data_IF_467079642481
#
_entry.id   IF_467079642481
#
_cell.length_a   1.000
_cell.length_b   1.000
_cell.length_c   1.000
_cell.angle_alpha   90.00
_cell.angle_beta   90.00
_cell.angle_gamma   90.00
#
_symmetry.space_group_name_H-M   'P 1'
#
loop_
_entity.id
_entity.type
_entity.pdbx_description
1 polymer ?
#
# COMPACT_ATOMS: atom_id res chain seq x y z
N UNK A 1 -37.88 7.89 50.17
CA UNK A 1 -38.29 7.46 48.95
C UNK A 1 -38.85 9.41 47.92
N UNK A 2 -40.05 10.16 48.42
CA UNK A 2 -40.00 11.22 47.65
C UNK A 2 -38.68 12.20 48.01
N UNK A 3 -38.66 12.30 49.23
CA UNK A 3 -37.37 13.50 49.30
C UNK A 3 -36.52 12.96 48.78
N UNK A 4 -35.46 11.90 48.55
CA UNK A 4 -34.38 11.24 48.01
C UNK A 4 -34.81 11.44 46.98
N UNK A 5 -35.67 10.93 46.02
CA UNK A 5 -35.74 11.19 44.87
C UNK A 5 -36.09 13.05 43.91
N UNK A 6 -36.09 13.44 44.86
CA UNK A 6 -35.94 15.11 44.95
C UNK A 6 -34.96 15.37 45.12
N UNK A 7 -33.90 14.69 46.03
CA UNK A 7 -32.40 14.84 46.28
C UNK A 7 -31.71 14.70 45.16
N UNK A 8 -32.13 13.55 44.35
CA UNK A 8 -31.51 13.19 43.00
C UNK A 8 -31.38 14.06 41.85
N UNK A 9 -33.03 14.38 41.98
CA UNK A 9 -33.04 15.47 41.01
C UNK A 9 -32.36 16.92 41.02
N UNK A 10 -32.45 17.01 42.16
CA UNK A 10 -31.74 18.13 42.21
C UNK A 10 -30.08 18.15 42.12
N UNK A 11 -29.69 17.38 42.16
CA UNK A 11 -28.21 16.63 41.94
C UNK A 11 -28.39 16.80 39.96
N UNK A 12 -28.71 15.95 39.66
CA UNK A 12 -29.21 15.80 38.20
C UNK A 12 -29.05 17.10 37.45
N UNK A 13 -30.04 18.01 37.98
CA UNK A 13 -29.97 19.30 37.74
C UNK A 13 -29.29 19.75 37.38
N UNK A 14 -28.33 20.22 38.74
CA UNK A 14 -26.99 20.38 39.02
C UNK A 14 -25.57 20.14 38.12
N UNK A 15 -25.64 18.87 38.00
CA UNK A 15 -24.82 18.42 37.04
C UNK A 15 -25.01 19.18 35.56
N UNK A 16 -26.33 18.77 34.75
CA UNK A 16 -26.61 19.40 34.08
C UNK A 16 -26.40 21.09 33.15
N UNK A 17 -26.58 21.85 34.37
CA UNK A 17 -26.35 23.15 34.63
C UNK A 17 -24.95 23.25 34.69
N UNK A 18 -24.24 22.59 35.09
CA UNK A 18 -22.29 22.47 35.07
C UNK A 18 -21.95 22.42 33.80
N UNK A 19 -22.34 21.04 33.40
CA UNK A 19 -22.00 20.48 32.00
C UNK A 19 -22.48 21.56 30.78
N UNK A 20 -23.38 22.67 31.11
CA UNK A 20 -23.81 23.68 30.07
C UNK A 20 -23.32 24.56 30.00
N UNK A 21 -22.37 25.11 31.47
CA UNK A 21 -21.51 26.09 30.92
C UNK A 21 -20.12 25.88 30.95
N UNK A 22 -20.18 24.54 30.79
CA UNK A 22 -18.49 24.01 30.48
C UNK A 22 -18.58 23.95 28.85
N UNK A 23 -19.48 23.52 28.58
CA UNK A 23 -19.79 23.79 27.13
C UNK A 23 -20.01 24.91 26.21
N UNK A 24 -20.39 25.85 26.98
CA UNK A 24 -20.39 27.34 26.92
C UNK A 24 -18.97 27.93 26.45
N UNK A 25 -18.27 26.90 27.30
CA UNK A 25 -16.75 28.32 27.62
C UNK A 25 -16.31 27.05 26.73
N UNK A 26 -16.24 26.31 26.28
CA UNK A 26 -15.33 25.39 25.56
C UNK A 26 -15.70 26.12 24.02
N UNK A 27 -17.16 25.97 23.45
CA UNK A 27 -17.69 26.61 22.72
C UNK A 27 -16.57 28.22 22.26
N UNK A 28 -16.85 29.10 23.51
CA UNK A 28 -16.19 30.50 23.27
C UNK A 28 -15.10 30.26 22.89
N UNK A 29 -13.71 29.27 23.83
CA UNK A 29 -12.59 29.23 24.05
C UNK A 29 -12.13 29.15 22.34
N UNK A 30 -12.88 27.58 21.69
CA UNK A 30 -12.26 26.60 20.49
C UNK A 30 -12.50 28.07 19.26
N UNK A 31 -13.88 28.85 19.50
CA UNK A 31 -14.05 30.40 18.62
C UNK A 31 -13.12 30.89 18.41
N UNK A 32 -12.31 31.49 19.91
CA UNK A 32 -11.09 32.29 19.86
C UNK A 32 -9.70 32.03 19.38
N UNK A 33 -9.94 30.26 19.37
CA UNK A 33 -8.88 29.50 19.03
C UNK A 33 -8.61 29.51 17.55
N UNK A 34 -9.81 28.89 16.98
CA UNK A 34 -10.37 29.55 15.38
C UNK A 34 -10.01 30.85 14.90
N UNK A 35 -10.35 32.16 15.26
CA UNK A 35 -9.54 33.51 14.89
C UNK A 35 -8.19 33.04 15.50
N UNK A 36 -7.24 32.72 16.13
CA UNK A 36 -5.97 32.76 15.91
C UNK A 36 -5.45 32.09 14.82
N UNK A 37 -6.28 30.45 14.67
CA UNK A 37 -5.85 29.64 13.24
C UNK A 37 -5.43 29.87 12.05
N UNK A 38 -6.56 31.12 12.11
CA UNK A 38 -6.90 31.70 10.50
C UNK A 38 -5.79 32.63 10.02
N UNK A 39 -4.84 32.88 10.96
CA UNK A 39 -3.26 33.76 10.71
C UNK A 39 -2.41 32.49 9.64
N UNK A 40 -2.31 32.59 8.26
CA UNK A 40 -1.05 32.02 7.72
C UNK A 40 -0.13 31.92 8.62
N UNK A 41 0.29 30.65 9.29
CA UNK A 41 1.71 29.96 9.48
C UNK A 41 2.99 30.34 8.38
N UNK A 42 3.87 30.79 8.62
CA UNK A 42 5.05 30.79 7.90
C UNK A 42 5.25 29.61 8.07
N UNK A 43 5.42 28.61 6.67
CA UNK A 43 6.15 26.99 6.33
C UNK A 43 7.49 27.35 7.19
N UNK A 44 7.66 26.22 8.25
CA UNK A 44 8.54 26.62 8.33
C UNK A 44 9.39 25.36 7.82
N UNK A 45 10.15 26.04 6.07
CA UNK A 45 11.04 25.10 5.57
C UNK A 45 12.43 26.09 5.49
N UNK A 46 13.68 25.44 5.69
CA UNK A 46 14.53 26.13 5.14
C UNK A 46 14.71 26.00 3.63
N UNK A 47 14.42 26.45 2.52
CA UNK A 47 14.78 27.02 1.33
C UNK A 47 14.52 27.82 0.83
N UNK A 48 15.62 29.11 0.98
CA UNK A 48 16.24 29.65 0.02
C UNK A 48 15.46 30.99 -0.70
N UNK A 49 15.98 32.02 -0.07
CA UNK A 49 16.11 33.68 -0.83
C UNK A 49 15.87 33.37 -1.98
N UNK A 50 14.53 34.28 -2.40
CA UNK A 50 14.01 34.82 -3.89
C UNK A 50 12.54 34.46 -3.62
N UNK A 51 12.09 35.76 -3.61
CA UNK A 51 11.02 36.51 -4.11
C UNK A 51 10.32 37.65 -2.85
N UNK A 52 11.15 38.69 -3.21
CA UNK A 52 10.73 39.41 -2.19
C UNK A 52 10.29 40.72 -3.44
N UNK A 53 9.61 40.52 -3.58
CA UNK A 53 8.54 41.84 -4.75
C UNK A 53 6.95 42.57 -4.60
N UNK A 54 6.30 41.45 -3.45
CA UNK A 54 4.98 41.53 -3.72
C UNK A 54 4.64 41.52 -2.15
N UNK A 55 4.95 42.57 -1.42
CA UNK A 55 4.39 42.99 -0.18
C UNK A 55 4.14 44.30 -0.14
N UNK A 56 2.15 44.06 -0.07
CA UNK A 56 1.56 45.33 0.29
C UNK A 56 1.93 46.16 1.21
N UNK A 57 1.93 47.69 0.87
CA UNK A 57 2.42 48.88 2.35
C UNK A 57 1.82 48.27 3.75
N UNK A 58 0.70 47.55 4.16
CA UNK A 58 0.73 47.35 5.50
C UNK A 58 1.44 46.36 6.31
N UNK A 59 2.26 45.14 5.50
CA UNK A 59 3.17 43.78 5.45
C UNK A 59 4.19 44.75 5.83
N UNK A 60 5.01 45.62 4.89
CA UNK A 60 5.89 46.50 5.39
C UNK A 60 6.17 47.30 6.85
N UNK A 61 5.24 47.65 7.57
CA UNK A 61 4.76 48.41 8.82
C UNK A 61 5.27 47.06 9.82
N UNK A 62 4.28 46.01 9.23
CA UNK A 62 3.93 45.19 10.14
C UNK A 62 5.55 44.58 10.26
N UNK A 63 6.42 44.33 9.23
CA UNK A 63 7.49 43.41 9.05
C UNK A 63 8.82 44.23 9.85
N UNK A 64 8.51 45.46 9.84
CA UNK A 64 9.18 46.61 10.24
C UNK A 64 9.50 46.52 11.92
N UNK A 65 8.32 46.21 12.65
CA UNK A 65 8.13 46.21 14.11
C UNK A 65 8.54 44.82 14.71
N UNK A 66 9.17 44.04 13.31
CA UNK A 66 9.78 42.73 14.14
C UNK A 66 11.32 42.56 14.24
N UNK A 67 11.82 43.83 12.89
CA UNK A 67 12.27 43.54 12.45
C UNK A 67 13.81 44.53 13.18
N UNK A 68 13.28 45.76 13.75
CA UNK A 68 14.57 46.90 14.15
C UNK A 68 13.92 47.23 15.39
N UNK A 69 14.98 47.25 16.43
CA UNK A 69 14.95 47.49 17.29
C UNK A 69 15.74 48.60 16.97
N UNK A 70 15.43 50.17 16.23
CA UNK A 70 15.79 51.44 16.50
C UNK A 70 15.25 52.14 17.76
N UNK A 71 15.77 52.89 18.34
CA UNK A 71 15.08 53.22 20.03
C UNK A 71 13.85 53.68 20.08
N UNK A 72 13.09 53.34 20.71
CA UNK A 72 11.36 53.62 20.66
C UNK A 72 10.38 52.57 21.10
N UNK A 73 10.34 52.00 22.75
CA UNK A 73 9.27 51.88 22.91
C UNK A 73 8.42 50.62 22.73
N UNK A 74 8.68 49.38 23.42
CA UNK A 74 7.50 48.17 23.71
C UNK A 74 6.05 48.35 23.90
N UNK A 75 5.67 48.07 22.30
CA UNK A 75 4.29 48.23 22.87
C UNK A 75 3.66 47.14 24.04
N UNK A 76 3.82 47.15 25.11
CA UNK A 76 3.18 46.21 26.32
C UNK A 76 2.08 46.07 26.39
N UNK A 77 2.08 44.58 25.50
CA UNK A 77 1.00 44.00 25.54
C UNK A 77 0.84 43.80 26.93
N UNK A 78 -0.83 43.90 27.69
CA UNK A 78 -1.02 44.40 29.08
C UNK A 78 -0.38 42.70 29.59
N UNK A 79 0.30 43.18 30.95
CA UNK A 79 1.39 41.59 31.03
C UNK A 79 -0.22 40.42 31.84
N UNK A 80 -1.28 40.95 31.96
CA UNK A 80 -2.30 39.99 32.87
C UNK A 80 -3.28 39.51 30.92
N UNK A 81 -2.75 40.08 30.26
CA UNK A 81 -3.60 38.97 29.02
C UNK A 81 -2.08 38.14 28.37
N UNK A 82 -1.00 38.70 28.77
CA UNK A 82 0.55 37.31 28.37
C UNK A 82 0.53 36.19 29.05
N UNK A 83 0.10 36.68 30.39
CA UNK A 83 -0.60 35.65 31.27
C UNK A 83 -1.37 34.76 31.21
N UNK A 84 -2.33 35.25 30.57
CA UNK A 84 -3.62 34.56 30.25
C UNK A 84 -3.24 33.34 29.27
N UNK A 85 -2.63 34.13 28.14
CA UNK A 85 -2.44 33.37 26.65
C UNK A 85 -1.20 32.22 27.13
N UNK A 86 -0.27 32.71 27.65
CA UNK A 86 0.54 31.62 28.33
C UNK A 86 -0.45 29.97 29.56
N UNK A 87 -1.14 30.64 29.91
CA UNK A 87 -2.18 29.55 31.18
C UNK A 87 -2.76 29.21 30.22
N UNK A 88 -3.22 29.42 28.61
CA UNK A 88 -4.21 28.36 28.08
C UNK A 88 -3.24 27.33 27.18
N UNK A 89 -2.07 27.96 26.91
CA UNK A 89 -0.96 27.32 26.00
C UNK A 89 0.00 25.92 27.33
N UNK A 90 -0.50 26.71 28.06
CA UNK A 90 0.52 25.43 28.96
C UNK A 90 -1.08 24.37 29.24
N UNK A 91 -2.18 24.72 29.64
CA UNK A 91 -3.00 23.89 29.99
C UNK A 91 -3.74 22.93 28.29
N UNK A 92 -3.55 23.41 27.06
CA UNK A 92 -3.28 23.00 26.21
C UNK A 92 -2.17 21.46 25.57
N UNK A 93 -1.11 22.37 26.84
CA UNK A 93 0.03 21.44 26.48
C UNK A 93 -0.04 19.94 27.24
N UNK A 94 -0.72 20.30 28.39
CA UNK A 94 -1.47 19.26 29.46
C UNK A 94 -2.50 18.15 28.59
N UNK A 95 -2.77 18.77 28.13
CA UNK A 95 -4.44 17.81 27.38
C UNK A 95 -3.46 17.00 26.57
N UNK A 96 -3.03 17.84 25.69
CA UNK A 96 -2.06 17.31 24.34
C UNK A 96 -1.19 15.53 25.27
N UNK A 97 -0.34 16.22 26.38
CA UNK A 97 0.20 15.16 27.08
C UNK A 97 -0.26 14.00 27.62
N UNK A 98 -1.18 14.65 28.50
CA UNK A 98 -2.36 13.37 28.79
C UNK A 98 -2.73 12.39 27.85
N UNK A 99 -3.57 13.00 26.31
CA UNK A 99 -4.12 12.23 25.53
C UNK A 99 -3.17 11.18 24.77
N UNK A 100 -1.79 11.93 24.44
CA UNK A 100 -0.85 11.41 23.84
C UNK A 100 -0.20 9.97 25.35
N UNK A 101 -0.20 10.32 26.21
CA UNK A 101 -0.13 9.06 27.63
C UNK A 101 -1.12 8.05 27.56
N UNK A 102 -2.32 8.58 27.38
CA UNK A 102 -3.58 7.64 26.88
C UNK A 102 -3.19 6.80 25.61
N UNK A 103 -2.90 7.91 24.78
CA UNK A 103 -3.03 6.99 23.62
C UNK A 103 -1.57 5.68 23.49
N UNK A 104 -0.77 5.99 23.96
CA UNK A 104 0.49 5.06 23.90
C UNK A 104 0.11 3.93 25.17
N UNK A 105 -0.65 4.39 26.11
CA UNK A 105 -0.96 3.37 27.13
C UNK A 105 -1.98 2.16 25.76
N UNK A 106 -2.85 2.51 25.70
CA UNK A 106 -4.02 2.15 24.38
C UNK A 106 -3.27 1.08 23.69
N UNK A 107 -2.10 1.60 22.92
CA UNK A 107 -1.38 1.27 22.09
C UNK A 107 -0.79 -0.23 22.39
N UNK A 108 0.17 0.21 23.78
CA UNK A 108 0.76 -1.34 24.33
C UNK A 108 -0.04 -1.96 24.98
N UNK A 109 -1.49 -1.84 25.07
CA UNK A 109 -2.50 -2.78 25.52
C UNK A 109 -3.05 -3.34 24.32
N UNK A 110 -3.08 -3.07 23.44
CA UNK A 110 -3.37 -3.64 21.48
C UNK A 110 -2.15 -4.33 21.59
N UNK A 111 -1.06 -3.87 21.66
CA UNK A 111 0.29 -4.69 21.49
C UNK A 111 0.29 -6.06 22.25
N UNK A 112 -0.15 -6.21 23.78
CA UNK A 112 -0.24 -6.99 24.44
C UNK A 112 -0.94 -8.06 23.96
N UNK A 113 -2.60 -7.23 23.59
CA UNK A 113 -3.79 -8.49 23.25
C UNK A 113 -3.60 -9.14 22.18
N UNK A 114 -2.72 -8.41 21.08
CA UNK A 114 -2.40 -9.24 19.69
C UNK A 114 -0.53 -10.61 19.93
N UNK A 115 -0.10 -9.77 20.91
CA UNK A 115 0.66 -10.92 20.87
C UNK A 115 0.24 -12.41 21.86
N UNK A 116 -0.34 -12.13 22.98
CA UNK A 116 -1.52 -13.05 23.41
C UNK A 116 -2.60 -13.70 22.73
N UNK A 117 -3.07 -13.20 21.48
CA UNK A 117 -4.25 -13.86 20.45
C UNK A 117 -2.71 -14.73 19.98
N UNK A 118 -1.67 -14.28 19.16
CA UNK A 118 -0.79 -14.91 18.53
C UNK A 118 -0.45 -16.39 18.87
N UNK A 119 0.18 -15.78 20.59
CA UNK A 119 0.62 -17.13 20.99
C UNK A 119 -0.93 -18.28 21.09
N UNK A 120 -1.94 -18.11 21.45
CA UNK A 120 -2.81 -18.94 21.72
C UNK A 120 -2.76 -19.44 20.32
N UNK A 121 -2.72 -18.78 19.36
CA UNK A 121 -2.97 -19.38 17.60
C UNK A 121 -1.93 -19.76 17.71
N UNK A 122 -0.64 -20.06 17.88
CA UNK A 122 0.41 -21.32 17.95
C UNK A 122 0.14 -22.35 18.61
N UNK A 123 -0.24 -21.97 19.93
CA UNK A 123 -0.71 -23.04 20.73
C UNK A 123 -1.73 -24.02 20.36
N UNK A 124 -2.68 -23.73 19.58
CA UNK A 124 -3.83 -24.55 18.97
C UNK A 124 -3.50 -25.17 17.69
N UNK A 125 -2.47 -24.20 16.86
CA UNK A 125 -2.10 -24.58 15.99
C UNK A 125 -0.89 -26.56 16.29
N UNK A 126 -0.21 -26.04 17.89
CA UNK A 126 0.89 -27.10 18.00
C UNK A 126 -0.42 -28.20 18.23
N UNK A 127 -1.24 -27.87 19.19
CA UNK A 127 -2.22 -29.24 19.35
C UNK A 127 -3.16 -29.96 18.61
N UNK A 128 -3.66 -28.83 17.52
CA UNK A 128 -4.36 -29.48 16.45
C UNK A 128 -3.78 -30.85 15.77
N UNK A 129 -2.07 -30.52 15.44
CA UNK A 129 -1.43 -30.99 15.01
C UNK A 129 -1.07 -32.26 15.80
N UNK A 130 -0.99 -31.95 17.17
CA UNK A 130 -0.65 -33.40 17.64
C UNK A 130 -2.33 -34.34 17.83
N UNK A 131 -2.84 -33.76 17.63
CA UNK A 131 -4.56 -34.20 17.27
C UNK A 131 -4.66 -35.23 16.45
N UNK A 132 -4.16 -34.29 15.44
CA UNK A 132 -3.95 -35.23 13.86
C UNK A 132 -2.95 -36.06 13.72
N UNK A 133 -1.94 -35.87 14.96
CA UNK A 133 -1.01 -37.62 15.05
C UNK A 133 -1.82 -38.32 15.37
N UNK A 134 -2.50 -38.03 16.46
CA UNK A 134 -2.88 -39.57 17.24
C UNK A 134 -4.12 -40.25 16.58
N UNK A 135 -4.89 -39.34 15.69
CA UNK A 135 -6.34 -39.76 14.69
C UNK A 135 -5.30 -40.72 13.72
N UNK A 136 -4.27 -39.94 13.06
CA UNK A 136 -3.64 -41.08 12.00
C UNK A 136 -2.57 -42.23 12.79
N UNK A 137 -2.45 -42.32 13.83
CA UNK A 137 -1.81 -42.89 14.71
C UNK A 137 -3.33 -44.42 14.91
N UNK A 138 -4.40 -44.11 15.41
CA UNK A 138 -5.74 -44.47 15.70
C UNK A 138 -6.09 -45.31 14.20
N UNK A 139 -6.04 -44.24 13.41
CA UNK A 139 -6.55 -44.56 11.76
C UNK A 139 -5.34 -45.71 10.92
N UNK A 140 -3.99 -45.91 11.71
CA UNK A 140 -3.11 -46.75 11.40
C UNK A 140 -3.63 -48.17 11.48
N UNK A 141 -4.28 -48.58 12.46
CA UNK A 141 -4.76 -49.79 13.00
C UNK A 141 -5.89 -50.15 11.72
N UNK A 142 -5.47 -51.65 11.06
CA UNK A 142 -6.19 -52.18 10.35
C UNK A 142 -7.53 -52.19 10.47
N UNK A 143 -8.54 -51.47 9.81
CA UNK A 143 -9.89 -51.91 10.79
C UNK A 143 -11.10 -50.71 10.39
N UNK A 144 -10.58 -49.44 10.41
CA UNK A 144 -11.36 -48.29 10.10
C UNK A 144 -10.70 -47.38 8.84
N UNK A 145 -10.84 -47.57 8.04
CA UNK A 145 -11.11 -46.46 6.71
C UNK A 145 -12.27 -45.78 6.79
N UNK A 146 -12.15 -44.38 7.38
CA UNK A 146 -13.19 -43.59 7.47
C UNK A 146 -12.70 -42.44 6.34
N UNK A 147 -13.59 -42.21 5.58
CA UNK A 147 -12.76 -41.22 4.27
C UNK A 147 -12.29 -40.05 4.42
N UNK A 148 -11.28 -39.76 3.87
CA UNK A 148 -10.66 -38.64 3.16
C UNK A 148 -11.09 -37.29 4.08
N UNK A 149 -11.06 -36.62 4.70
CA UNK A 149 -11.28 -35.33 5.35
C UNK A 149 -10.26 -33.63 4.45
N UNK A 150 -10.70 -32.84 4.17
CA UNK A 150 -9.55 -32.52 3.69
C UNK A 150 -8.92 -31.50 4.65
N UNK A 151 -9.29 -31.81 5.23
CA UNK A 151 -9.20 -30.95 7.19
C UNK A 151 -7.68 -31.54 7.46
N UNK A 152 -7.83 -33.51 7.26
CA UNK A 152 -7.04 -34.54 7.63
C UNK A 152 -5.75 -34.14 6.27
N UNK A 153 -6.13 -33.83 5.54
CA UNK A 153 -4.96 -33.41 4.02
C UNK A 153 -4.11 -32.41 4.82
N UNK A 154 -4.38 -31.13 5.48
CA UNK A 154 -3.96 -30.10 5.81
C UNK A 154 -2.95 -30.21 6.86
N UNK A 155 -3.30 -30.94 7.82
CA UNK A 155 -2.91 -31.57 8.80
C UNK A 155 -1.58 -32.57 8.56
N UNK A 156 -1.99 -33.10 7.96
CA UNK A 156 -1.40 -34.18 7.11
C UNK A 156 0.22 -33.82 6.48
N UNK A 157 0.08 -32.66 6.03
CA UNK A 157 0.97 -31.99 5.42
C UNK A 157 1.85 -31.43 6.00
N UNK A 158 1.56 -30.70 7.38
CA UNK A 158 2.49 -29.90 7.89
C UNK A 158 2.93 -31.09 8.98
N UNK A 159 2.61 -32.09 9.24
CA UNK A 159 3.38 -33.20 10.25
C UNK A 159 3.98 -33.94 9.21
N UNK A 160 3.93 -34.10 8.51
CA UNK A 160 5.38 -34.85 7.45
C UNK A 160 6.54 -33.53 7.01
N UNK A 161 6.27 -32.10 6.60
CA UNK A 161 7.02 -31.19 6.90
C UNK A 161 7.75 -31.22 7.85
N UNK A 162 7.13 -31.55 9.25
CA UNK A 162 8.09 -31.78 10.49
C UNK A 162 8.93 -33.03 10.75
N UNK A 163 8.50 -33.65 10.55
CA UNK A 163 8.77 -35.27 10.43
C UNK A 163 9.62 -35.34 9.78
N UNK A 164 10.06 -34.81 8.14
CA UNK A 164 11.11 -35.35 7.16
C UNK A 164 12.39 -34.27 7.60
N UNK A 165 13.49 -34.62 8.62
CA UNK A 165 14.85 -34.06 8.95
C UNK A 165 15.52 -33.60 7.10
N UNK A 166 15.19 -34.25 6.49
CA UNK A 166 16.19 -34.45 4.85
C UNK A 166 14.92 -33.02 4.13
N UNK A 167 14.16 -32.83 4.38
CA UNK A 167 13.36 -31.63 3.72
C UNK A 167 13.51 -30.38 4.07
N UNK A 168 13.96 -30.47 5.64
CA UNK A 168 14.66 -29.20 6.23
C UNK A 168 16.07 -29.05 5.33
N UNK A 169 16.83 -29.99 5.49
CA UNK A 169 18.05 -29.66 4.99
C UNK A 169 18.37 -29.40 2.93
N UNK A 170 17.22 -30.22 2.71
CA UNK A 170 17.12 -29.46 1.17
C UNK A 170 16.71 -28.79 0.82
N UNK A 171 15.79 -28.53 1.54
CA UNK A 171 15.28 -26.41 1.42
C UNK A 171 16.01 -25.86 1.20
N UNK A 172 16.74 -26.04 2.54
CA UNK A 172 18.19 -24.92 3.14
C UNK A 172 19.20 -24.71 2.13
N UNK A 173 19.74 -26.47 1.55
CA UNK A 173 20.93 -26.25 0.57
C UNK A 173 20.03 -25.74 -0.72
N UNK A 174 19.34 -25.97 -1.14
CA UNK A 174 17.92 -25.43 -2.19
C UNK A 174 17.69 -23.92 -2.31
N UNK A 175 18.17 -23.67 -1.18
CA UNK A 175 17.70 -21.91 -0.60
C UNK A 175 19.61 -21.12 -0.64
N UNK A 176 20.24 -21.97 -0.78
CA UNK A 176 21.94 -21.45 -0.67
C UNK A 176 22.11 -21.44 -1.82
N UNK A 177 22.06 -22.89 -2.92
CA UNK A 177 22.32 -22.31 -4.27
C UNK A 177 21.63 -21.47 -5.00
N UNK A 178 20.38 -21.18 -4.58
CA UNK A 178 19.37 -19.96 -5.35
C UNK A 178 20.06 -18.61 -4.39
N UNK A 179 20.75 -18.73 -3.92
CA UNK A 179 21.46 -16.96 -3.30
C UNK A 179 22.73 -17.31 -3.79
N UNK A 180 23.56 -18.20 -3.90
CA UNK A 180 24.57 -18.42 -4.93
C UNK A 180 24.59 -17.65 -6.34
N UNK A 181 23.21 -17.77 -6.87
CA UNK A 181 23.01 -17.69 -7.98
C UNK A 181 23.15 -16.21 -8.55
N UNK A 182 23.92 -15.84 -9.84
CA UNK A 182 23.78 -14.27 -10.14
C UNK A 182 22.80 -12.95 -10.36
N UNK A 183 22.96 -11.99 -9.43
CA UNK A 183 22.07 -11.45 -9.23
C UNK A 183 20.94 -11.35 -10.64
N UNK A 184 21.42 -11.27 -11.67
CA UNK A 184 20.96 -11.58 -13.22
C UNK A 184 20.20 -12.72 -13.44
N UNK A 185 20.76 -13.82 -12.83
CA UNK A 185 20.13 -14.91 -13.23
C UNK A 185 18.45 -14.80 -12.27
N UNK A 186 18.78 -14.47 -11.43
CA UNK A 186 17.32 -13.91 -10.03
C UNK A 186 16.59 -12.90 -10.96
N UNK A 187 16.89 -12.64 -11.37
CA UNK A 187 16.02 -11.24 -11.80
C UNK A 187 15.37 -12.00 -13.59
N UNK A 188 15.95 -12.74 -14.40
CA UNK A 188 15.26 -13.32 -15.78
C UNK A 188 14.92 -14.45 -14.87
N UNK A 189 15.21 -15.34 -14.11
CA UNK A 189 14.34 -16.38 -13.00
C UNK A 189 12.83 -15.68 -12.37
N UNK A 190 12.84 -14.29 -12.09
CA UNK A 190 11.94 -13.77 -11.23
C UNK A 190 10.98 -13.15 -12.31
N UNK A 191 11.43 -12.68 -13.90
CA UNK A 191 10.63 -12.41 -14.65
C UNK A 191 9.74 -13.23 -15.38
N UNK A 192 10.51 -14.22 -15.60
CA UNK A 192 9.96 -15.85 -16.01
C UNK A 192 9.07 -16.20 -15.67
N UNK A 193 8.73 -16.21 -13.79
CA UNK A 193 8.01 -16.66 -13.00
C UNK A 193 6.91 -15.50 -12.61
N UNK A 194 7.03 -14.29 -12.83
CA UNK A 194 6.50 -13.03 -12.84
C UNK A 194 5.54 -13.96 -14.13
N UNK A 195 5.68 -13.94 -15.21
CA UNK A 195 5.19 -14.07 -16.65
C UNK A 195 4.33 -15.38 -16.12
N UNK A 196 4.93 -16.24 -16.27
CA UNK A 196 4.00 -17.87 -15.88
C UNK A 196 2.84 -17.83 -14.76
N UNK A 197 3.41 -17.06 -13.38
CA UNK A 197 2.43 -17.10 -12.47
C UNK A 197 1.39 -16.15 -12.58
N UNK A 198 1.23 -15.26 -13.12
CA UNK A 198 0.21 -14.32 -13.62
C UNK A 198 -0.76 -14.70 -15.05
N UNK A 199 -2.34 -15.23 -14.58
CA UNK A 199 -2.66 -15.55 -15.56
C UNK A 199 -3.02 -14.81 -16.63
N UNK A 200 -3.56 -13.45 -16.43
CA UNK A 200 -3.15 -12.23 -17.24
C UNK A 200 -2.36 -11.85 -18.50
N UNK A 201 -0.82 -12.30 -17.76
CA UNK A 201 0.61 -12.27 -18.31
C UNK A 201 0.76 -13.40 -19.59
N UNK A 202 -0.06 -14.89 -19.04
CA UNK A 202 -0.13 -15.84 -19.76
C UNK A 202 -0.96 -15.03 -21.00
N UNK A 203 -2.16 -14.86 -20.99
CA UNK A 203 -3.17 -14.48 -21.87
C UNK A 203 -2.32 -13.37 -23.00
N UNK A 204 -1.58 -12.09 -22.43
CA UNK A 204 -0.93 -11.25 -23.17
C UNK A 204 0.21 -11.51 -23.89
N UNK A 205 1.28 -13.01 -23.40
CA UNK A 205 2.00 -13.74 -24.23
C UNK A 205 1.80 -14.44 -25.19
N UNK A 206 0.08 -15.55 -25.04
CA UNK A 206 -0.25 -16.14 -26.18
C UNK A 206 -0.58 -14.85 -27.31
N UNK A 207 -1.44 -13.90 -27.05
CA UNK A 207 -1.74 -13.11 -28.29
C UNK A 207 -0.45 -12.29 -28.99
N UNK A 208 0.36 -12.08 -28.07
CA UNK A 208 1.44 -11.61 -28.30
C UNK A 208 2.14 -12.87 -29.83
N UNK A 209 2.38 -13.85 -29.13
CA UNK A 209 3.16 -14.65 -30.15
C UNK A 209 1.94 -15.29 -31.18
N UNK A 210 0.84 -14.96 -31.34
CA UNK A 210 -0.35 -15.05 -32.20
C UNK A 210 0.26 -14.09 -33.16
N UNK A 211 -0.04 -12.90 -32.76
CA UNK A 211 0.28 -11.74 -33.70
C UNK A 211 1.01 -11.83 -34.16
N UNK A 212 2.38 -12.29 -33.59
CA UNK A 212 4.11 -12.17 -34.69
C UNK A 212 3.71 -13.04 -35.42
N UNK A 213 3.26 -14.46 -35.55
CA UNK A 213 3.08 -15.28 -36.03
C UNK A 213 2.61 -14.90 -37.44
N UNK A 214 0.72 -14.48 -37.09
CA UNK A 214 0.76 -13.43 -38.34
C UNK A 214 1.23 -12.31 -38.93
N UNK A 215 1.96 -11.97 -38.10
CA UNK A 215 2.75 -10.82 -38.84
C UNK A 215 3.94 -11.29 -40.02
N UNK A 216 4.69 -12.60 -39.60
CA UNK A 216 6.06 -13.09 -40.39
C UNK A 216 4.62 -14.07 -41.08
N UNK A 217 3.87 -14.34 -41.29
CA UNK A 217 2.83 -14.96 -42.46
C UNK A 217 2.97 -14.00 -43.35
N UNK A 218 1.94 -12.84 -42.93
CA UNK A 218 1.71 -11.84 -43.60
C UNK A 218 2.80 -11.01 -44.78
N UNK A 219 3.93 -11.12 -43.62
CA UNK A 219 5.80 -10.74 -44.64
C UNK A 219 5.61 -11.76 -45.96
N UNK A 220 5.69 -13.23 -45.40
CA UNK A 220 5.44 -14.05 -46.28
C UNK A 220 4.83 -14.75 -47.32
N UNK A 221 3.66 -13.77 -46.98
CA UNK A 221 2.75 -14.08 -48.16
C UNK A 221 2.38 -12.92 -49.67
N UNK A 222 2.85 -11.78 -48.20
CA UNK A 222 2.99 -10.35 -49.05
C UNK A 222 4.54 -10.66 -50.21
N UNK A 223 5.26 -11.38 -49.86
CA UNK A 223 6.74 -11.40 -50.32
C UNK A 223 6.48 -12.76 -51.51
N UNK A 224 5.77 -13.76 -51.30
CA UNK A 224 5.72 -15.15 -52.25
C UNK A 224 4.67 -14.40 -52.95
N UNK A 225 3.56 -13.50 -52.91
CA UNK A 225 2.74 -13.39 -54.08
C UNK A 225 3.58 -11.84 -54.97
N UNK A 226 4.27 -11.30 -54.15
CA UNK A 226 5.23 -10.36 -55.37
C UNK A 226 5.72 -10.83 -56.18
N UNK A 227 6.30 -11.97 -55.53
CA UNK A 227 7.45 -13.11 -56.35
C UNK A 227 6.96 -13.52 -57.82
N UNK A 228 5.54 -14.18 -57.07
CA UNK A 228 4.85 -14.94 -58.21
C UNK A 228 4.11 -13.66 -59.34
N UNK A 229 3.80 -12.26 -58.83
CA UNK A 229 3.64 -12.03 -60.22
C UNK A 229 4.90 -11.61 -61.16
N UNK A 230 5.81 -11.46 -60.26
CA UNK A 230 7.29 -11.14 -61.19
C UNK A 230 7.17 -12.38 -62.32
N UNK A 231 7.44 -13.56 -61.63
CA UNK A 231 7.30 -14.82 -62.70
C UNK A 231 6.33 -15.01 -63.63
N UNK A 232 5.39 -14.01 -63.36
CA UNK A 232 4.12 -14.57 -64.27
C UNK A 232 4.27 -13.55 -65.36
N UNK A 233 4.45 -12.00 -65.39
CA UNK A 233 4.63 -11.36 -65.91
C UNK A 233 6.04 -11.76 -67.12
N UNK A 234 6.93 -12.12 -66.60
CA UNK A 234 8.13 -12.71 -66.93
C UNK A 234 7.61 -14.13 -68.39
N UNK A 235 6.76 -14.74 -67.58
CA UNK A 235 6.50 -15.92 -68.76
C UNK A 235 5.65 -15.55 -69.44
N UNK A 236 5.01 -14.00 -69.38
CA UNK A 236 4.02 -13.72 -70.27
C UNK A 236 4.23 -13.10 -71.52
N UNK A 237 5.86 -12.31 -71.39
CA UNK A 237 6.48 -11.60 -71.37
C UNK A 237 7.45 -12.21 -72.63
N UNK A 238 8.11 -13.33 -72.34
CA UNK A 238 8.65 -14.49 -73.15
C UNK A 238 7.85 -15.25 -73.92
N UNK A 239 6.54 -15.59 -73.88
CA UNK A 239 5.52 -16.15 -74.72
C UNK A 239 4.90 -15.08 -75.61
N UNK A 240 4.52 -13.68 -75.48
CA UNK A 240 4.49 -12.93 -76.49
C UNK A 240 5.61 -12.62 -77.40
N UNK A 241 6.61 -12.79 -76.72
CA UNK A 241 7.94 -12.29 -77.66
C UNK A 241 8.00 -13.59 -78.58
N UNK A 242 7.78 -15.10 -78.16
CA UNK A 242 7.31 -16.09 -78.87
C UNK A 242 6.61 -16.36 -80.02
N UNK A 243 5.77 -15.56 -79.34
CA UNK A 243 3.88 -15.86 -80.35
C UNK A 243 4.58 -14.85 -81.35
N UNK A 244 5.26 -13.35 -81.18
CA UNK A 244 5.63 -12.44 -82.27
C UNK A 244 6.46 -12.66 -83.43
N UNK A 245 7.84 -13.24 -82.76
CA UNK A 245 9.03 -14.05 -83.44
C UNK A 245 8.26 -15.17 -84.56
N UNK A 246 7.33 -15.76 -84.01
CA UNK A 246 6.65 -16.91 -85.10
C UNK A 246 5.97 -16.60 -86.26
N UNK A 247 5.18 -15.20 -85.78
CA UNK A 247 3.91 -14.59 -86.08
C UNK A 247 4.64 -13.71 -87.89
N UNK A 248 5.91 -12.98 -87.22
CA UNK A 248 6.46 -12.27 -88.58
C UNK A 248 7.63 -12.92 -88.47
N UNK A 249 8.27 -13.77 -88.71
CA UNK A 249 10.25 -14.35 -88.97
C UNK A 249 9.71 -15.42 -89.09
N UNK A 250 9.09 -16.49 -89.29
CA UNK A 250 9.12 -17.99 -89.67
C UNK A 250 8.92 -18.01 -91.08
N UNK A 251 9.02 -16.83 -92.19
CA UNK A 251 8.89 -17.32 -93.42
C UNK A 251 9.87 -16.87 -94.34
N UNK A 252 11.08 -15.83 -93.47
CA UNK A 252 12.64 -15.62 -94.20
C UNK A 252 13.83 -16.63 -93.60
#
# INVERSE_FOLDING_TARGET
RYAELQSEFASAVQTSVEQKTLILKLEHDLSTVQALSSLPRPDAEGSEVGTLENIPEPVKEATAMFAGSGPGAPAELPQGQMDSLLSIISSQRERFRSRNQELEVESRSMQQTLQALQAELDSLRADNIKLYEKIKFLQSYPGRAGGSDDTVMRYSSQYEERLDPFASFSRKERQRRYLSLSPWDKATLSLGRAILSNKMARTVAFFYTLFLHCLVFLVLYKTAWSESIGRDCTAFCAKKYADHLHQFHEND
#
